data_IF_418827139337
#
_entry.id   IF_418827139337
#
_cell.length_a   1.000
_cell.length_b   1.000
_cell.length_c   1.000
_cell.angle_alpha   90.00
_cell.angle_beta   90.00
_cell.angle_gamma   90.00
#
_symmetry.space_group_name_H-M   'P 1'
#
loop_
_entity.id
_entity.type
_entity.pdbx_description
1 polymer ?
#
# COMPACT_ATOMS: atom_id res chain seq x y z
N UNK A 1 -16.37 5.44 -14.95
CA UNK A 1 -15.90 7.17 -15.09
C UNK A 1 -16.40 8.17 -15.59
N UNK A 2 -17.00 8.26 -16.83
CA UNK A 2 -17.54 9.46 -17.42
C UNK A 2 -18.33 10.24 -16.18
N UNK A 3 -19.47 9.23 -15.49
CA UNK A 3 -19.91 10.26 -14.53
C UNK A 3 -19.56 10.70 -13.42
N UNK A 4 -18.17 9.47 -12.44
CA UNK A 4 -17.47 9.70 -11.70
C UNK A 4 -16.26 11.51 -11.70
N UNK A 5 -15.96 11.32 -13.59
CA UNK A 5 -15.23 12.66 -13.68
C UNK A 5 -16.02 13.73 -14.10
N UNK A 6 -17.32 13.90 -14.19
CA UNK A 6 -17.88 14.74 -14.09
C UNK A 6 -18.51 15.89 -12.78
N UNK A 7 -18.07 14.88 -11.69
CA UNK A 7 -18.02 15.30 -10.08
C UNK A 7 -16.52 15.31 -9.65
N UNK A 8 -15.79 14.48 -9.81
CA UNK A 8 -14.54 15.09 -9.35
C UNK A 8 -14.01 16.67 -9.60
N UNK A 9 -13.14 16.86 -8.87
CA UNK A 9 -12.24 18.00 -8.95
C UNK A 9 -10.79 17.91 -9.36
N UNK A 10 -10.27 18.63 -9.66
CA UNK A 10 -8.98 19.04 -9.64
C UNK A 10 -7.90 18.85 -8.61
N UNK A 11 -7.19 18.28 -8.19
CA UNK A 11 -6.30 18.38 -7.21
C UNK A 11 -4.96 18.29 -8.02
N UNK A 12 -3.71 18.62 -7.06
CA UNK A 12 -2.46 18.16 -7.11
C UNK A 12 -2.05 17.17 -6.81
N UNK A 13 -2.15 16.08 -7.35
CA UNK A 13 -1.41 14.75 -6.61
C UNK A 13 0.22 15.10 -6.21
N UNK A 14 0.11 14.24 -5.20
CA UNK A 14 1.72 14.35 -5.05
C UNK A 14 2.48 12.51 -5.08
N UNK A 15 3.44 12.47 -5.15
CA UNK A 15 4.45 10.71 -5.17
C UNK A 15 5.60 11.28 -4.26
N UNK A 16 6.04 10.44 -3.64
CA UNK A 16 7.57 10.30 -3.39
C UNK A 16 8.14 8.83 -3.69
N UNK A 17 9.49 9.23 -4.51
CA UNK A 17 9.85 8.37 -4.94
C UNK A 17 11.75 8.38 -4.39
N UNK A 18 12.19 7.13 -4.26
CA UNK A 18 13.70 6.71 -4.27
C UNK A 18 14.12 6.00 -5.33
N UNK A 19 15.02 6.48 -6.02
CA UNK A 19 14.96 6.06 -7.48
C UNK A 19 16.80 5.73 -6.58
N UNK A 20 16.87 4.73 -6.99
CA UNK A 20 18.43 3.79 -7.12
C UNK A 20 19.05 3.59 -8.34
N UNK A 21 19.96 3.95 -8.29
CA UNK A 21 21.41 4.10 -9.37
C UNK A 21 22.62 2.79 -9.51
N UNK A 22 23.18 1.90 -10.55
CA UNK A 22 24.27 1.61 -10.38
C UNK A 22 25.74 1.98 -10.61
N UNK A 23 26.97 1.48 -10.55
CA UNK A 23 27.63 1.94 -10.75
C UNK A 23 28.06 3.26 -11.86
N UNK A 24 27.23 2.68 -13.11
CA UNK A 24 27.47 3.88 -13.80
C UNK A 24 25.98 4.91 -14.35
N UNK A 25 25.72 5.15 -13.18
CA UNK A 25 24.23 5.75 -13.35
C UNK A 25 23.18 5.70 -13.43
N UNK A 26 22.99 4.79 -13.85
CA UNK A 26 21.86 4.17 -14.57
C UNK A 26 20.94 3.93 -13.31
N UNK A 27 19.33 4.54 -13.22
CA UNK A 27 18.02 4.20 -12.47
C UNK A 27 17.91 2.36 -12.72
N UNK A 28 18.05 1.79 -11.58
CA UNK A 28 18.15 0.25 -11.82
C UNK A 28 16.74 -0.54 -10.59
N UNK A 29 16.87 0.91 -9.71
CA UNK A 29 15.41 0.30 -8.83
C UNK A 29 14.55 1.54 -8.29
N UNK A 30 13.54 1.17 -8.06
CA UNK A 30 12.74 2.56 -7.61
C UNK A 30 11.64 2.02 -6.92
N UNK A 31 11.61 2.87 -5.46
CA UNK A 31 10.27 2.83 -4.31
C UNK A 31 9.38 3.67 -4.73
N UNK A 32 8.34 3.80 -5.44
CA UNK A 32 7.28 4.87 -5.64
C UNK A 32 5.92 4.73 -3.97
N UNK A 33 5.98 5.66 -3.96
CA UNK A 33 5.00 5.91 -2.91
C UNK A 33 3.83 7.42 -2.82
N UNK A 34 3.10 6.55 -3.38
CA UNK A 34 2.20 7.84 -3.78
C UNK A 34 0.95 8.71 -2.63
N UNK A 35 1.17 9.60 -2.55
CA UNK A 35 -0.04 10.49 -1.86
C UNK A 35 -1.26 10.80 -2.22
N UNK A 36 -2.13 10.02 -2.62
CA UNK A 36 -3.19 9.40 -3.61
C UNK A 36 -3.75 8.16 -2.93
N UNK A 37 -4.98 7.93 -3.01
CA UNK A 37 -5.39 6.37 -2.77
C UNK A 37 -6.02 5.67 -3.92
N UNK A 38 -5.46 4.37 -3.84
CA UNK A 38 -6.19 3.94 -5.15
C UNK A 38 -7.50 3.20 -4.84
N UNK A 39 -7.75 3.54 -6.21
CA UNK A 39 -9.68 3.49 -5.68
C UNK A 39 -10.25 4.03 -7.16
N UNK A 40 -11.88 4.23 -7.00
CA UNK A 40 -12.61 3.33 -5.66
C UNK A 40 -12.58 1.94 -5.76
N UNK A 41 -12.73 0.77 -7.28
CA UNK A 41 -12.52 -0.38 -7.09
C UNK A 41 -12.65 -0.95 -8.49
N UNK A 42 -12.12 -2.56 -8.79
CA UNK A 42 -11.35 -3.01 -9.78
C UNK A 42 -10.47 -2.15 -10.46
N UNK A 43 -11.08 -1.96 -11.97
CA UNK A 43 -10.57 -1.16 -13.05
C UNK A 43 -10.84 0.50 -13.10
N UNK A 44 -11.67 0.79 -12.16
CA UNK A 44 -11.57 2.41 -11.85
C UNK A 44 -10.83 3.05 -11.26
N UNK A 45 -10.68 4.26 -11.91
CA UNK A 45 -9.65 5.14 -11.69
C UNK A 45 -8.00 4.74 -11.33
N UNK A 46 -7.79 4.92 -10.02
CA UNK A 46 -6.82 4.49 -9.65
C UNK A 46 -6.53 2.76 -8.77
N UNK A 47 -7.32 2.33 -9.01
CA UNK A 47 -7.53 0.39 -8.42
C UNK A 47 -6.03 -0.19 -8.92
N UNK A 48 -6.15 0.16 -10.22
CA UNK A 48 -4.95 -0.81 -10.98
C UNK A 48 -3.34 0.10 -10.82
N UNK A 49 -3.55 1.22 -9.54
CA UNK A 49 -2.25 1.70 -10.59
C UNK A 49 -0.64 1.19 -9.78
N UNK A 50 -0.84 0.37 -8.59
CA UNK A 50 0.39 -0.47 -8.35
C UNK A 50 1.04 -1.18 -9.15
N UNK A 51 0.13 -2.35 -10.05
CA UNK A 51 0.65 -3.19 -11.07
C UNK A 51 1.07 -2.15 -12.48
N UNK A 52 0.20 -1.40 -12.74
CA UNK A 52 0.57 -0.78 -14.14
C UNK A 52 1.75 0.32 -13.84
N UNK A 53 1.85 0.48 -12.61
CA UNK A 53 3.39 1.23 -12.26
C UNK A 53 4.53 0.53 -12.35
N UNK A 54 4.45 -0.90 -11.84
CA UNK A 54 5.64 -1.60 -11.63
C UNK A 54 5.70 -2.57 -12.93
N UNK A 55 4.38 -2.80 -13.88
CA UNK A 55 4.88 -3.23 -15.08
C UNK A 55 5.55 -2.22 -16.04
N UNK A 56 4.78 -0.76 -15.92
CA UNK A 56 5.76 0.09 -16.60
C UNK A 56 7.38 0.07 -16.54
N UNK A 57 7.92 0.00 -15.16
CA UNK A 57 8.98 0.34 -14.76
C UNK A 57 9.70 -1.26 -15.63
N UNK A 58 9.22 -1.69 -15.58
CA UNK A 58 10.28 -3.15 -15.83
C UNK A 58 10.04 -3.14 -17.67
N UNK A 59 9.21 -2.71 -17.96
CA UNK A 59 8.74 -1.90 -19.62
C UNK A 59 10.92 -1.63 -19.65
N UNK A 60 10.95 -0.54 -18.99
CA UNK A 60 12.06 0.26 -19.38
C UNK A 60 13.33 -0.24 -18.56
N UNK A 61 13.33 -1.17 -17.98
CA UNK A 61 14.20 -2.30 -17.44
C UNK A 61 14.28 -2.24 -16.08
N UNK A 62 13.39 -1.46 -15.10
CA UNK A 62 13.50 -0.59 -14.13
C UNK A 62 12.92 -1.62 -12.96
N UNK A 63 13.60 -2.50 -11.99
CA UNK A 63 13.02 -2.92 -11.00
C UNK A 63 12.39 -2.08 -9.81
N UNK A 64 10.68 -2.19 -10.03
CA UNK A 64 9.44 -1.14 -9.22
C UNK A 64 9.12 -1.80 -7.91
N UNK A 65 8.89 -0.76 -7.02
CA UNK A 65 7.45 -1.54 -6.05
C UNK A 65 6.67 0.10 -5.65
N UNK A 66 5.46 -0.05 -5.49
CA UNK A 66 4.70 0.78 -5.11
C UNK A 66 4.39 0.40 -3.57
N UNK A 67 4.57 1.19 -2.72
CA UNK A 67 4.51 0.79 -1.53
C UNK A 67 2.89 1.92 -0.86
N UNK A 68 2.06 1.49 -0.14
CA UNK A 68 1.01 2.34 0.31
C UNK A 68 0.98 3.86 1.53
N UNK A 69 1.52 4.62 0.57
CA UNK A 69 1.45 6.26 1.51
C UNK A 69 0.29 6.35 1.94
N UNK A 70 0.55 7.36 2.97
CA UNK A 70 -1.02 7.76 3.45
C UNK A 70 -1.54 8.53 2.91
N UNK A 71 -2.78 8.27 2.79
CA UNK A 71 -3.55 8.88 1.53
C UNK A 71 -5.20 8.74 2.43
N UNK A 72 -6.21 9.63 1.84
CA UNK A 72 -7.74 9.14 2.08
C UNK A 72 -8.03 9.30 1.02
N UNK A 73 -9.41 8.33 0.79
CA UNK A 73 -10.21 7.72 -0.22
C UNK A 73 -10.86 9.06 -0.67
N UNK A 74 -10.66 10.49 -0.31
CA UNK A 74 -11.32 11.49 -1.11
C UNK A 74 -10.33 11.76 -2.20
N UNK A 75 -8.96 11.34 -2.15
CA UNK A 75 -7.93 11.75 -3.15
C UNK A 75 -7.38 10.26 -4.44
N UNK A 76 -9.02 9.57 -4.09
CA UNK A 76 -9.52 8.36 -5.44
C UNK A 76 -9.28 9.16 -6.59
N UNK A 77 -8.30 8.63 -7.88
CA UNK A 77 -9.15 9.24 -9.08
C UNK A 77 -9.52 9.09 -9.64
N UNK A 78 -10.57 9.72 -10.51
CA UNK A 78 -11.86 9.76 -11.11
C UNK A 78 -11.58 8.84 -12.38
N UNK A 79 -10.44 8.62 -12.77
CA UNK A 79 -10.59 7.60 -14.36
C UNK A 79 -9.02 7.43 -14.50
N UNK A 80 -9.30 5.91 -15.09
CA UNK A 80 -7.74 5.57 -15.39
C UNK A 80 -6.83 6.39 -16.48
N UNK A 81 -7.40 6.98 -17.33
CA UNK A 81 -6.31 8.07 -17.63
C UNK A 81 -5.59 8.90 -17.42
N UNK A 82 -5.99 9.52 -16.29
CA UNK A 82 -5.34 9.94 -15.12
C UNK A 82 -4.35 9.36 -14.28
N UNK A 83 -4.59 8.06 -14.26
CA UNK A 83 -3.47 7.04 -13.76
C UNK A 83 -2.23 7.07 -14.91
N UNK A 84 -2.55 6.66 -15.95
CA UNK A 84 -2.04 6.51 -17.11
C UNK A 84 -0.73 7.85 -16.90
N UNK A 85 -1.58 9.44 -16.99
CA UNK A 85 -0.70 10.60 -17.21
C UNK A 85 0.20 10.58 -15.97
N UNK A 86 -0.03 10.06 -14.57
CA UNK A 86 0.89 10.01 -13.59
C UNK A 86 1.71 9.49 -13.68
N UNK A 87 1.54 8.03 -14.10
CA UNK A 87 2.28 7.31 -14.59
C UNK A 87 3.64 7.92 -15.83
N UNK A 88 3.12 8.37 -16.67
CA UNK A 88 4.16 9.29 -17.74
C UNK A 88 4.86 9.90 -16.58
N UNK A 89 4.81 10.64 -16.36
CA UNK A 89 4.96 11.66 -15.30
C UNK A 89 6.26 11.00 -14.35
N UNK A 90 5.93 10.00 -13.88
CA UNK A 90 6.57 9.14 -12.90
C UNK A 90 7.97 8.73 -13.68
N UNK A 91 7.62 8.15 -14.96
CA UNK A 91 8.83 7.46 -15.77
C UNK A 91 9.32 8.91 -16.47
N UNK A 92 9.05 9.79 -16.94
CA UNK A 92 9.51 11.34 -17.24
C UNK A 92 10.45 11.79 -15.99
N UNK A 93 10.43 12.00 -14.82
CA UNK A 93 11.40 12.36 -13.65
C UNK A 93 12.41 11.15 -13.12
N UNK A 94 11.60 10.08 -13.49
CA UNK A 94 12.82 9.33 -13.11
C UNK A 94 14.23 9.38 -14.04
N UNK A 95 13.60 9.87 -15.34
CA UNK A 95 14.91 10.03 -16.59
C UNK A 95 15.36 11.28 -16.44
N UNK A 96 15.00 12.12 -15.42
CA UNK A 96 15.74 12.97 -15.14
C UNK A 96 16.93 13.36 -14.11
N UNK A 97 15.85 12.67 -12.90
CA UNK A 97 17.07 12.41 -11.83
C UNK A 97 18.30 12.37 -11.55
N UNK A 98 19.40 12.46 -11.27
CA UNK A 98 20.61 12.18 -11.00
C UNK A 98 21.42 11.53 -9.43
N UNK A 99 22.01 10.67 -9.26
CA UNK A 99 22.00 10.14 -8.20
C UNK A 99 23.04 11.60 -7.75
N UNK A 100 22.37 11.55 -5.85
CA UNK A 100 23.07 12.15 -5.31
C UNK A 100 23.32 11.49 -3.80
N UNK A 101 23.06 10.49 -3.25
CA UNK A 101 23.56 10.28 -2.22
C UNK A 101 23.61 8.84 -1.74
N UNK A 102 24.67 8.13 -1.36
CA UNK A 102 25.28 6.55 -0.75
C UNK A 102 24.96 5.94 -0.01
N UNK A 103 24.45 6.97 1.14
CA UNK A 103 24.73 6.45 2.60
C UNK A 103 23.26 5.97 3.47
N UNK A 104 23.04 5.57 4.10
CA UNK A 104 21.38 5.42 4.86
C UNK A 104 22.24 4.89 6.25
N UNK A 105 20.80 4.86 7.28
CA UNK A 105 21.25 4.30 8.51
C UNK A 105 20.90 2.92 8.37
N UNK A 106 21.14 1.95 9.26
CA UNK A 106 20.37 0.76 9.04
C UNK A 106 18.64 0.96 9.47
N UNK A 107 17.89 -0.34 9.08
CA UNK A 107 16.91 -0.21 10.00
C UNK A 107 16.56 -0.61 11.04
N UNK A 108 15.79 0.59 11.86
CA UNK A 108 15.39 0.40 13.23
C UNK A 108 14.20 0.12 13.02
N UNK A 109 13.67 -1.03 14.12
CA UNK A 109 12.31 -1.67 14.79
C UNK A 109 12.01 -1.09 16.28
N UNK A 110 11.16 -0.26 16.15
CA UNK A 110 10.38 -0.19 17.17
C UNK A 110 9.24 -0.13 17.67
N UNK A 111 9.27 -0.69 18.84
CA UNK A 111 7.39 -0.91 19.25
C UNK A 111 6.71 -0.45 20.16
N UNK A 112 6.23 0.42 20.22
CA UNK A 112 5.65 1.58 21.20
C UNK A 112 4.15 0.94 21.18
N UNK A 113 3.20 0.07 22.41
CA UNK A 113 1.78 -0.28 22.47
C UNK A 113 1.31 -1.11 21.66
N UNK A 114 0.21 -1.37 20.46
CA UNK A 114 -0.07 -1.67 19.23
C UNK A 114 0.34 -1.42 17.91
N UNK A 115 1.38 -0.62 18.11
CA UNK A 115 2.39 -0.18 16.74
C UNK A 115 3.89 -0.82 16.98
N UNK A 116 3.90 -1.22 15.79
CA UNK A 116 5.76 -1.06 14.87
C UNK A 116 6.10 -0.32 14.35
N UNK A 117 7.42 0.69 14.44
CA UNK A 117 7.72 1.59 13.33
C UNK A 117 9.21 0.85 12.87
N UNK A 118 9.27 0.94 11.37
CA UNK A 118 10.55 0.67 11.04
C UNK A 118 10.92 2.01 10.30
N UNK A 119 12.25 2.20 11.18
CA UNK A 119 12.72 3.40 10.27
C UNK A 119 14.24 3.48 10.03
N UNK A 120 14.41 4.18 8.65
CA UNK A 120 15.33 4.27 8.50
C UNK A 120 15.68 5.93 7.56
N UNK A 121 16.93 6.51 8.27
CA UNK A 121 17.33 7.55 7.70
C UNK A 121 18.04 7.59 6.39
N UNK A 122 17.82 8.43 5.13
CA UNK A 122 18.09 8.57 4.30
C UNK A 122 19.09 9.76 4.24
N UNK A 123 20.42 10.39 5.10
CA UNK A 123 20.44 11.32 5.51
C UNK A 123 19.63 12.25 6.29
N UNK A 124 18.96 13.23 5.44
CA UNK A 124 17.99 14.45 6.98
C UNK A 124 16.20 13.99 6.52
N UNK A 125 16.27 12.68 5.45
CA UNK A 125 14.93 12.23 4.91
C UNK A 125 14.82 11.26 5.69
N UNK A 126 13.81 10.62 6.64
CA UNK A 126 13.15 9.66 7.14
C UNK A 126 12.49 8.66 6.18
N UNK A 127 12.28 8.02 5.91
CA UNK A 127 11.95 6.58 5.79
C UNK A 127 10.65 5.49 6.55
N UNK A 128 9.56 5.46 7.12
CA UNK A 128 9.21 5.14 8.10
C UNK A 128 7.81 4.22 6.94
N UNK A 129 7.97 3.07 7.86
CA UNK A 129 7.10 2.01 7.51
C UNK A 129 6.76 1.88 8.98
N UNK A 130 4.74 1.53 9.15
CA UNK A 130 3.71 1.55 10.42
C UNK A 130 2.94 0.68 10.10
N UNK A 131 3.14 -0.52 11.18
CA UNK A 131 1.75 -1.51 11.01
C UNK A 131 1.81 -1.79 12.45
N UNK A 132 0.39 -2.13 12.80
CA UNK A 132 0.01 -2.19 14.20
C UNK A 132 -0.62 -3.72 14.07
N UNK A 133 0.41 -4.35 13.34
CA UNK A 133 -0.41 -6.12 13.35
C UNK A 133 0.76 -6.28 14.63
N UNK A 134 -0.32 -7.69 15.40
CA UNK A 134 -1.73 -8.05 14.72
C UNK A 134 -3.05 -7.49 14.95
N UNK A 135 -2.51 -6.24 15.23
CA UNK A 135 -4.03 -5.20 15.45
C UNK A 135 -4.35 -5.19 14.36
N UNK A 136 -5.65 -4.31 13.93
CA UNK A 136 -5.60 -3.66 13.03
C UNK A 136 -5.25 -2.53 12.25
N UNK A 137 -4.68 -2.87 11.32
CA UNK A 137 -3.51 -1.68 10.28
C UNK A 137 -4.50 -1.67 9.23
N UNK A 138 -5.04 -0.28 9.29
CA UNK A 138 -5.81 0.52 8.49
C UNK A 138 -5.19 1.90 8.14
N UNK A 139 -5.98 2.74 6.98
CA UNK A 139 -5.30 3.84 6.65
C UNK A 139 -4.94 5.05 7.77
N UNK A 140 -3.61 5.24 7.48
CA UNK A 140 -3.60 6.57 8.50
C UNK A 140 -4.40 7.46 8.16
N UNK A 141 -4.71 8.40 9.19
CA UNK A 141 -5.30 10.14 8.46
C UNK A 141 -4.45 10.72 8.37
N UNK A 142 -4.28 11.60 7.37
CA UNK A 142 -3.25 12.61 6.78
C UNK A 142 -2.51 13.66 7.80
N UNK A 143 -3.45 14.13 9.21
CA UNK A 143 -3.27 14.56 9.86
C UNK A 143 -2.34 13.82 10.91
N UNK A 144 -2.14 12.56 10.99
CA UNK A 144 -1.21 11.77 11.59
C UNK A 144 0.29 12.38 10.74
N UNK A 145 0.54 11.83 9.69
CA UNK A 145 1.34 12.09 8.44
C UNK A 145 2.09 14.15 8.79
N UNK A 146 0.58 14.72 9.06
CA UNK A 146 1.20 16.51 8.83
C UNK A 146 1.83 16.38 10.26
N UNK A 147 1.30 15.78 11.47
CA UNK A 147 2.30 15.22 13.24
C UNK A 147 3.69 15.14 12.97
N UNK A 148 3.67 14.13 12.35
CA UNK A 148 4.98 13.26 12.26
C UNK A 148 5.93 14.27 11.26
N UNK A 149 5.45 14.86 9.95
CA UNK A 149 6.31 15.75 9.93
C UNK A 149 6.52 16.83 10.72
N UNK A 150 6.15 17.34 11.19
CA UNK A 150 6.25 18.72 12.38
C UNK A 150 7.45 18.20 13.06
N UNK A 151 7.33 16.60 14.03
CA UNK A 151 7.91 16.29 14.92
C UNK A 151 9.50 16.40 14.18
N UNK A 152 9.87 15.41 13.04
CA UNK A 152 11.11 15.63 12.13
C UNK A 152 11.31 16.94 11.87
N UNK A 153 10.94 17.83 11.43
CA UNK A 153 11.06 19.03 11.24
C UNK A 153 11.66 19.61 12.41
N UNK A 154 11.19 19.41 13.30
CA UNK A 154 11.83 19.95 15.34
C UNK A 154 12.98 19.46 15.74
N UNK A 155 13.13 18.23 15.06
CA UNK A 155 14.40 17.26 15.59
C UNK A 155 15.63 17.29 14.68
N UNK A 156 15.23 18.42 13.71
CA UNK A 156 16.17 18.70 11.82
C UNK A 156 16.06 17.24 11.23
N UNK A 157 15.30 16.48 11.15
CA UNK A 157 14.78 16.18 9.91
C UNK A 157 14.43 16.75 8.66
N UNK A 158 14.41 16.89 7.45
CA UNK A 158 14.09 17.80 6.55
C UNK A 158 12.83 17.19 6.18
N UNK A 159 12.63 16.05 5.97
CA UNK A 159 10.92 15.50 5.78
C UNK A 159 11.20 14.07 6.06
N UNK A 160 9.52 13.13 5.74
CA UNK A 160 9.21 12.49 6.18
C UNK A 160 8.56 11.68 4.69
N UNK A 161 8.53 10.26 4.40
CA UNK A 161 8.26 9.38 3.77
C UNK A 161 7.25 8.30 4.79
N UNK A 162 5.74 8.44 4.60
CA UNK A 162 5.10 7.35 5.56
C UNK A 162 4.38 7.01 5.00
N UNK A 163 4.49 5.36 5.12
CA UNK A 163 4.26 4.08 4.36
C UNK A 163 3.21 3.53 5.66
N UNK A 164 2.01 3.13 5.27
CA UNK A 164 1.32 2.43 5.70
C UNK A 164 1.34 0.58 5.05
N UNK A 165 1.74 -0.15 6.36
CA UNK A 165 1.92 -1.22 5.56
C UNK A 165 0.86 -2.55 5.28
N UNK A 166 -0.34 -1.76 6.05
CA UNK A 166 -1.88 -2.29 5.28
C UNK A 166 -1.91 -3.71 5.37
N UNK A 167 -1.39 -4.56 6.54
CA UNK A 167 -1.13 -5.59 6.68
C UNK A 167 -1.92 -6.44 7.73
N UNK A 168 -2.74 -6.18 8.36
CA UNK A 168 -3.68 -6.69 9.69
C UNK A 168 -4.73 -6.36 9.29
N UNK A 169 -5.75 -7.11 8.44
CA UNK A 169 -7.25 -6.48 8.89
C UNK A 169 -8.15 -7.45 10.07
N UNK A 170 -8.66 -6.27 10.42
CA UNK A 170 -9.85 -7.09 11.59
C UNK A 170 -11.10 -6.63 11.81
N UNK A 171 -11.92 -7.28 11.68
CA UNK A 171 -13.79 -6.66 11.46
C UNK A 171 -13.48 -6.68 12.49
N UNK A 172 -13.16 -6.84 13.85
CA UNK A 172 -14.04 -7.25 15.13
C UNK A 172 -12.69 -5.82 15.65
N UNK A 173 -11.88 -4.80 15.52
CA UNK A 173 -11.43 -3.95 16.20
C UNK A 173 -11.30 -2.86 15.39
N UNK A 174 -11.71 -1.04 16.26
CA UNK A 174 -11.25 0.43 15.39
C UNK A 174 -10.25 0.42 15.77
N UNK A 175 -9.27 1.76 15.08
CA UNK A 175 -8.79 2.43 15.31
C UNK A 175 -9.03 3.49 16.70
N UNK A 176 -8.49 3.73 17.28
CA UNK A 176 -9.08 4.89 18.59
C UNK A 176 -8.10 6.36 18.15
N UNK A 177 -8.24 7.03 18.93
CA UNK A 177 -7.79 8.07 19.20
C UNK A 177 -6.24 8.22 19.84
N UNK A 178 -6.37 7.27 20.65
CA UNK A 178 -5.23 6.62 21.60
C UNK A 178 -4.26 6.46 21.29
N UNK A 179 -4.54 5.11 19.71
CA UNK A 179 -3.76 4.22 18.93
C UNK A 179 -2.93 5.24 18.27
N UNK A 180 -3.13 6.07 17.58
CA UNK A 180 -3.02 7.27 16.51
C UNK A 180 -1.91 8.24 18.08
N UNK A 181 -2.49 8.26 18.70
CA UNK A 181 -1.66 9.21 19.86
C UNK A 181 -0.36 7.95 20.13
N UNK A 182 -0.34 6.72 20.14
CA UNK A 182 0.93 6.20 20.23
C UNK A 182 1.45 5.33 18.89
N UNK A 183 1.35 5.77 18.31
CA UNK A 183 1.41 5.20 16.70
C UNK A 183 2.73 6.61 16.48
N UNK A 184 2.26 7.93 16.96
CA UNK A 184 2.87 9.38 16.84
C UNK A 184 4.17 8.97 17.82
N UNK A 185 3.84 9.03 18.96
CA UNK A 185 4.80 8.71 20.39
C UNK A 185 5.84 7.47 19.81
N UNK A 186 5.25 6.77 19.20
CA UNK A 186 6.92 5.32 18.69
C UNK A 186 7.47 6.06 17.40
N UNK A 187 7.06 6.62 16.77
CA UNK A 187 7.47 7.25 15.55
C UNK A 187 8.40 8.25 15.71
N UNK A 188 8.20 9.24 16.95
CA UNK A 188 9.00 10.41 17.67
C UNK A 188 10.31 9.74 18.35
N UNK A 189 10.06 8.63 18.76
CA UNK A 189 11.00 7.71 19.48
C UNK A 189 12.24 6.88 18.32
N UNK A 190 10.96 6.17 17.08
CA UNK A 190 12.06 6.13 16.31
C UNK A 190 12.89 6.80 15.29
N UNK A 191 12.66 8.08 15.03
CA UNK A 191 13.68 8.82 14.54
C UNK A 191 14.34 9.46 15.65
N UNK A 192 14.18 10.01 16.99
CA UNK A 192 15.07 10.23 17.55
C UNK A 192 16.23 9.19 17.87
N UNK A 193 16.09 7.96 17.85
CA UNK A 193 16.91 6.82 17.67
C UNK A 193 17.81 6.76 16.62
N UNK A 194 17.23 6.44 15.46
CA UNK A 194 17.36 6.18 14.39
C UNK A 194 18.46 7.59 14.04
N UNK A 195 18.33 9.10 14.37
CA UNK A 195 19.04 10.02 14.23
C UNK A 195 20.76 9.57 14.71
N UNK A 196 20.94 8.74 16.09
CA UNK A 196 22.42 8.22 17.02
C UNK A 196 22.88 7.25 15.59
N UNK A 197 22.33 6.66 14.93
CA UNK A 197 22.61 5.33 14.20
C UNK A 197 23.66 6.52 13.11
N UNK A 198 24.93 5.51 12.88
CA UNK A 198 25.69 5.97 11.57
C UNK A 198 25.27 6.10 10.67
N UNK A 199 25.68 6.45 9.49
CA UNK A 199 25.30 6.36 8.09
C UNK A 199 26.37 5.50 7.51
N UNK A 200 26.22 4.57 6.94
CA UNK A 200 26.85 3.58 5.64
C UNK A 200 26.30 3.12 4.58
N UNK A 201 27.09 2.57 3.77
CA UNK A 201 26.93 2.32 2.48
C UNK A 201 25.31 1.29 2.14
N UNK A 202 24.59 1.98 1.46
CA UNK A 202 23.50 1.28 1.19
C UNK A 202 23.40 0.30 0.10
N UNK A 203 22.81 -1.25 0.44
CA UNK A 203 22.88 -1.74 -1.03
C UNK A 203 20.61 -2.25 -0.86
N UNK A 204 20.60 -2.71 -1.98
CA UNK A 204 19.32 -2.95 -2.11
C UNK A 204 19.61 -4.32 -3.22
N UNK A 205 18.96 -4.63 -2.82
CA UNK A 205 17.75 -5.96 -3.47
C UNK A 205 16.43 -6.57 -3.91
N UNK A 206 16.43 -6.29 -4.71
CA UNK A 206 14.43 -6.52 -5.55
C UNK A 206 14.44 -7.95 -6.07
N UNK A 207 13.41 -8.23 -5.93
CA UNK A 207 12.79 -9.80 -7.32
C UNK A 207 11.10 -9.47 -6.78
N UNK A 208 10.85 -9.35 -8.00
CA UNK A 208 9.25 -9.40 -8.36
C UNK A 208 8.99 -11.27 -9.12
N UNK A 209 7.89 -11.57 -8.47
CA UNK A 209 7.25 -12.79 -9.37
C UNK A 209 5.75 -12.35 -9.49
N UNK A 210 5.20 -13.35 -10.56
CA UNK A 210 3.95 -12.91 -10.79
C UNK A 210 3.04 -14.00 -10.03
N UNK A 211 1.87 -14.24 -9.48
CA UNK A 211 1.12 -15.32 -8.74
C UNK A 211 0.42 -16.00 -9.79
N UNK A 212 0.27 -17.33 -10.20
CA UNK A 212 -0.64 -17.50 -11.34
C UNK A 212 -1.45 -18.41 -10.87
N UNK A 213 -1.71 -18.78 -9.26
CA UNK A 213 -2.65 -19.77 -9.15
C UNK A 213 -4.31 -18.92 -8.58
N UNK A 214 -4.07 -17.73 -8.37
CA UNK A 214 -4.71 -17.10 -7.62
C UNK A 214 -4.78 -15.79 -8.37
N UNK A 215 -5.76 -15.44 -8.79
CA UNK A 215 -6.48 -13.70 -9.15
C UNK A 215 -7.01 -13.42 -8.29
N UNK A 216 -7.50 -11.93 -9.18
CA UNK A 216 -8.16 -10.80 -8.24
C UNK A 216 -8.97 -11.16 -7.09
N UNK A 217 -10.33 -11.88 -7.76
CA UNK A 217 -11.30 -12.37 -7.41
C UNK A 217 -10.88 -13.26 -5.89
N UNK A 218 -9.40 -13.90 -5.75
CA UNK A 218 -8.96 -14.54 -4.54
C UNK A 218 -8.00 -13.81 -3.81
N UNK A 219 -8.12 -12.18 -4.51
CA UNK A 219 -7.38 -11.08 -3.63
C UNK A 219 -5.99 -11.24 -3.63
N UNK A 220 -5.43 -11.51 -4.96
CA UNK A 220 -4.43 -11.29 -5.51
C UNK A 220 -4.64 -10.51 -6.64
N UNK A 221 -3.89 -9.55 -6.38
CA UNK A 221 -4.00 -8.05 -7.90
C UNK A 221 -2.65 -8.57 -8.56
N UNK A 222 -2.26 -8.29 -9.76
CA UNK A 222 -1.46 -8.57 -11.15
C UNK A 222 0.36 -7.64 -10.77
N UNK A 223 -0.22 -7.24 -9.95
CA UNK A 223 1.17 -7.33 -9.29
C UNK A 223 2.38 -7.91 -8.92
N UNK A 224 1.35 -8.90 -8.45
CA UNK A 224 1.91 -10.51 -8.05
C UNK A 224 2.94 -10.07 -6.00
N UNK A 225 3.95 -10.70 -5.94
CA UNK A 225 4.88 -10.33 -4.83
C UNK A 225 6.31 -9.96 -5.38
N UNK A 226 6.50 -9.17 -4.03
CA UNK A 226 7.97 -8.53 -4.58
C UNK A 226 8.87 -8.69 -3.09
N UNK A 227 9.62 -8.98 -2.91
CA UNK A 227 10.98 -9.31 -1.83
C UNK A 227 11.51 -7.94 -2.22
N UNK A 228 11.86 -7.42 -1.94
CA UNK A 228 12.60 -6.05 -0.80
C UNK A 228 13.57 -6.28 -0.05
N UNK A 229 14.77 -6.10 -0.13
CA UNK A 229 15.80 -6.56 0.41
C UNK A 229 16.78 -4.80 0.72
N UNK A 230 16.69 -4.30 2.15
CA UNK A 230 17.98 -3.23 2.06
C UNK A 230 18.85 -3.65 3.05
N UNK A 231 20.13 -3.24 2.76
CA UNK A 231 21.33 -3.80 3.60
C UNK A 231 22.53 -2.74 3.44
N UNK A 232 22.45 -2.53 5.38
CA UNK A 232 23.49 -1.33 5.87
C UNK A 232 24.39 -1.87 7.10
N UNK A 233 25.82 -1.70 6.92
CA UNK A 233 26.67 -2.54 7.65
C UNK A 233 26.43 -4.35 7.82
N UNK A 234 26.05 -4.93 6.84
CA UNK A 234 25.51 -6.05 7.17
C UNK A 234 24.53 -6.66 7.85
N UNK A 235 23.76 -5.75 8.31
CA UNK A 235 22.34 -5.86 9.02
C UNK A 235 20.87 -5.67 7.72
N UNK A 236 20.77 -6.89 7.35
CA UNK A 236 19.66 -6.83 6.03
C UNK A 236 18.49 -6.51 6.80
N UNK A 237 17.52 -5.72 6.41
CA UNK A 237 16.17 -6.20 6.03
C UNK A 237 15.33 -6.78 4.96
N UNK A 238 14.58 -7.73 5.08
CA UNK A 238 13.83 -7.93 3.79
C UNK A 238 11.95 -7.15 4.09
N UNK A 239 11.46 -6.78 3.52
CA UNK A 239 10.10 -6.55 3.42
C UNK A 239 9.61 -7.32 2.13
N UNK A 240 8.14 -8.44 2.55
CA UNK A 240 7.88 -8.92 1.60
C UNK A 240 6.36 -7.54 1.26
N UNK A 241 5.89 -7.48 -0.19
CA UNK A 241 5.20 -6.52 -0.42
C UNK A 241 4.01 -7.39 -1.25
N UNK A 242 2.91 -7.88 -0.70
CA UNK A 242 1.83 -8.62 -1.96
C UNK A 242 1.08 -7.57 -2.55
N UNK A 243 1.04 -7.76 -4.02
CA UNK A 243 -0.18 -7.00 -4.56
C UNK A 243 -1.54 -7.27 -4.37
N UNK A 244 -2.27 -6.76 -2.83
CA UNK A 244 -3.56 -7.44 -2.29
C UNK A 244 -3.87 -5.55 -1.66
N UNK A 245 -5.46 -5.83 -1.31
CA UNK A 245 -5.96 -4.46 -0.33
C UNK A 245 -5.08 -5.01 0.86
N UNK A 246 -5.83 -5.39 2.04
CA UNK A 246 -5.15 -5.83 3.16
C UNK A 246 -4.81 -7.39 3.43
N UNK A 247 -4.37 -7.84 4.37
CA UNK A 247 -3.60 -9.46 4.60
C UNK A 247 -4.41 -9.90 6.20
N UNK A 248 -4.85 -10.94 5.90
CA UNK A 248 -5.00 -12.00 7.17
C UNK A 248 -3.93 -11.52 8.27
N UNK A 249 -4.43 -11.25 9.62
CA UNK A 249 -3.45 -11.33 10.57
C UNK A 249 -2.40 -12.43 10.96
N UNK A 250 -2.85 -13.52 10.79
CA UNK A 250 -2.48 -14.77 10.78
C UNK A 250 -1.55 -15.56 9.64
N UNK A 251 -1.92 -15.24 8.04
CA UNK A 251 -1.12 -15.32 7.44
C UNK A 251 0.02 -14.39 7.57
N UNK A 252 -0.18 -13.38 7.98
CA UNK A 252 1.31 -12.51 7.98
C UNK A 252 2.01 -13.30 8.91
N UNK A 253 1.64 -13.64 10.09
CA UNK A 253 2.87 -14.31 10.98
C UNK A 253 3.39 -15.80 10.88
N UNK A 254 2.57 -16.13 9.65
CA UNK A 254 3.07 -17.53 9.71
C UNK A 254 3.75 -17.27 7.99
N UNK A 255 3.59 -15.97 7.53
CA UNK A 255 5.03 -15.60 6.09
C UNK A 255 6.54 -15.23 7.44
N UNK A 256 5.95 -14.44 8.01
CA UNK A 256 7.47 -14.11 8.90
C UNK A 256 7.94 -15.07 9.78
N UNK A 257 7.20 -16.11 10.18
CA UNK A 257 7.68 -17.27 10.84
C UNK A 257 8.49 -17.91 10.02
N UNK A 258 7.62 -18.50 8.85
CA UNK A 258 8.50 -19.58 8.13
C UNK A 258 9.70 -18.75 7.32
N UNK A 259 9.91 -16.93 6.84
CA UNK A 259 11.17 -16.78 6.50
C UNK A 259 12.24 -16.71 7.64
N UNK A 260 11.59 -16.97 8.56
CA UNK A 260 12.89 -16.51 10.00
C UNK A 260 13.42 -17.88 10.12
N UNK A 261 12.35 -18.75 9.87
CA UNK A 261 13.04 -20.50 10.03
C UNK A 261 13.99 -20.96 8.69
N UNK A 262 13.79 -20.26 7.73
CA UNK A 262 14.53 -20.60 6.48
C UNK A 262 15.65 -19.12 6.85
N UNK A 263 16.35 -18.64 7.44
CA UNK A 263 16.78 -17.81 7.86
C UNK A 263 17.51 -16.61 6.99
N UNK A 264 16.18 -16.27 6.67
CA UNK A 264 16.03 -14.65 6.27
C UNK A 264 16.29 -13.56 7.11
N UNK A 265 16.64 -13.07 7.35
CA UNK A 265 17.16 -11.88 8.18
C UNK A 265 16.21 -10.57 8.34
N UNK A 266 15.82 -10.15 9.17
CA UNK A 266 14.83 -9.02 10.04
C UNK A 266 13.53 -9.04 8.63
N UNK A 267 12.69 -10.18 9.04
CA UNK A 267 11.32 -9.59 8.20
C UNK A 267 10.19 -8.86 8.11
N UNK A 268 9.56 -7.97 7.33
CA UNK A 268 8.28 -7.68 7.49
C UNK A 268 7.29 -7.76 6.27
N UNK A 269 6.17 -8.01 6.61
CA UNK A 269 5.37 -8.07 5.32
C UNK A 269 3.91 -7.09 4.85
N UNK A 270 4.13 -6.75 3.95
CA UNK A 270 3.30 -5.32 3.52
C UNK A 270 2.19 -5.84 2.69
N UNK A 271 1.13 -4.60 2.05
CA UNK A 271 0.52 -5.02 0.70
C UNK A 271 0.60 -3.73 0.03
N UNK A 272 -0.05 -3.42 -0.92
CA UNK A 272 0.28 -2.60 -1.84
C UNK A 272 -1.15 -1.79 -1.47
N UNK A 273 -2.00 -2.43 -0.61
CA UNK A 273 -3.35 -2.01 -1.14
C UNK A 273 -4.18 -1.42 -2.28
N UNK A 274 -3.96 -2.58 -3.33
CA UNK A 274 -4.33 -2.29 -4.23
C UNK A 274 -6.04 -2.91 -4.13
N UNK A 275 -7.14 -1.64 -5.28
CA UNK A 275 -7.74 -1.66 -4.78
C UNK A 275 -8.61 -2.70 -6.22
N UNK A 276 -7.85 -3.42 -7.05
CA UNK A 276 -8.28 -3.85 -8.51
C UNK A 276 -9.00 -5.33 -7.52
N UNK A 277 -8.71 -5.75 -6.73
CA UNK A 277 -9.35 -6.61 -5.87
C UNK A 277 -10.60 -6.17 -5.27
N UNK A 278 -10.83 -5.42 -5.01
CA UNK A 278 -12.47 -4.86 -4.20
C UNK A 278 -13.69 -4.81 -5.20
N UNK A 279 -14.84 -5.72 -4.57
CA UNK A 279 -15.92 -5.24 -5.44
C UNK A 279 -16.02 -6.37 -6.00
N UNK A 280 -15.42 -7.49 -5.76
CA UNK A 280 -15.29 -8.62 -6.71
C UNK A 280 -15.97 -9.77 -5.88
N UNK A 281 -16.28 -9.46 -4.83
CA UNK A 281 -17.43 -11.10 -3.56
C UNK A 281 -18.00 -10.49 -2.92
N UNK A 282 -19.22 -11.37 -2.56
CA UNK A 282 -20.40 -10.75 -2.10
C UNK A 282 -19.92 -10.93 -0.47
N UNK A 283 -18.92 -10.58 0.30
CA UNK A 283 -18.83 -10.94 1.80
C UNK A 283 -18.55 -9.56 1.78
N UNK A 284 -18.93 -9.35 3.08
CA UNK A 284 -19.01 -7.62 3.54
C UNK A 284 -17.87 -6.66 3.27
N UNK A 285 -16.54 -7.30 3.04
CA UNK A 285 -15.43 -6.41 3.15
C UNK A 285 -15.35 -6.66 1.11
N UNK A 286 -16.24 -7.02 0.84
CA UNK A 286 -16.23 -7.06 -1.01
C UNK A 286 -15.01 -7.44 -1.74
N UNK A 287 -13.96 -7.98 -0.95
CA UNK A 287 -13.04 -8.77 -1.43
C UNK A 287 -12.56 -9.81 -0.20
N UNK A 288 -11.12 -10.49 -0.54
CA UNK A 288 -10.54 -11.05 0.23
C UNK A 288 -9.21 -10.93 0.18
N UNK A 289 -8.99 -10.46 1.67
CA UNK A 289 -7.65 -10.04 2.44
C UNK A 289 -6.36 -10.85 1.57
N UNK A 290 -5.44 -10.76 1.54
CA UNK A 290 -4.33 -11.81 1.45
C UNK A 290 -4.25 -12.93 2.43
N UNK A 291 -4.41 -13.84 1.67
CA UNK A 291 -3.89 -14.87 2.70
C UNK A 291 -5.39 -15.70 3.37
N UNK A 292 -6.22 -14.82 2.73
CA UNK A 292 -7.64 -15.34 3.33
C UNK A 292 -7.94 -16.79 2.68
N UNK A 293 -7.37 -16.73 1.32
CA UNK A 293 -7.35 -18.05 0.31
C UNK A 293 -6.09 -18.47 0.30
N UNK A 294 -5.45 -19.36 0.82
CA UNK A 294 -4.28 -20.26 0.78
C UNK A 294 -4.12 -21.35 1.35
N UNK A 295 -5.29 -22.72 0.33
CA UNK A 295 -4.92 -24.10 1.67
C UNK A 295 -3.91 -24.16 0.99
N UNK A 296 -2.95 -24.54 0.58
CA UNK A 296 -1.44 -25.14 -0.04
C UNK A 296 0.10 -24.34 0.21
N UNK A 297 -0.54 -23.34 0.88
CA UNK A 297 0.49 -22.19 1.29
C UNK A 297 1.57 -22.05 0.27
N UNK A 298 0.53 -21.66 -0.63
CA UNK A 298 1.20 -21.09 -2.30
C UNK A 298 2.04 -19.80 -2.25
N UNK A 299 1.07 -19.21 -1.26
CA UNK A 299 1.70 -17.18 -1.29
C UNK A 299 2.66 -17.34 -0.34
N UNK A 300 2.98 -18.68 0.43
CA UNK A 300 4.16 -18.26 1.42
C UNK A 300 5.57 -18.71 0.82
N UNK A 301 5.27 -19.50 -0.22
CA UNK A 301 6.27 -20.33 -0.95
C UNK A 301 6.93 -19.03 -2.25
N UNK A 302 5.73 -18.18 -2.52
CA UNK A 302 6.30 -17.20 -3.25
C UNK A 302 7.37 -16.00 -2.56
N UNK A 303 6.73 -15.71 -1.28
CA UNK A 303 7.13 -15.28 -0.16
C UNK A 303 8.52 -15.65 -0.13
N UNK A 304 9.08 -16.61 0.07
CA UNK A 304 9.82 -17.35 0.44
C UNK A 304 10.99 -17.32 -0.81
N UNK A 305 10.70 -17.53 -1.67
CA UNK A 305 11.45 -17.38 -3.32
C UNK A 305 11.65 -15.77 -3.08
N UNK A 306 10.94 -15.07 -3.60
CA UNK A 306 11.44 -13.51 -3.66
C UNK A 306 12.28 -12.65 -2.65
N UNK A 307 12.01 -13.43 -1.56
CA UNK A 307 12.52 -13.36 -0.31
C UNK A 307 14.23 -13.53 -0.61
N UNK A 308 14.51 -14.47 -0.63
CA UNK A 308 15.54 -15.47 -0.99
C UNK A 308 16.27 -15.00 -1.87
N UNK A 309 16.20 -14.64 -3.09
CA UNK A 309 16.36 -14.24 -4.69
C UNK A 309 16.33 -12.56 -4.47
N UNK A 310 15.37 -12.17 -3.59
CA UNK A 310 16.34 -10.62 -2.98
C UNK A 310 17.64 -10.19 -2.47
N UNK A 311 17.71 -11.19 -1.26
CA UNK A 311 18.60 -10.80 -0.96
C UNK A 311 19.85 -11.51 -1.67
N UNK A 312 20.11 -12.00 -2.47
CA UNK A 312 21.03 -12.97 -3.18
C UNK A 312 21.52 -11.69 -4.34
N UNK A 313 20.12 -11.19 -4.56
CA UNK A 313 20.26 -9.65 -5.77
C UNK A 313 20.85 -8.05 -4.72
N UNK A 314 21.34 -8.44 -4.08
CA UNK A 314 21.75 -7.31 -3.56
C UNK A 314 23.01 -6.79 -3.76
N UNK A 315 22.88 -5.37 -4.16
CA UNK A 315 24.17 -4.45 -4.87
C UNK A 315 24.20 -3.18 -4.03
N UNK A 316 25.21 -2.51 -4.13
CA UNK A 316 25.63 -1.36 -4.07
C UNK A 316 24.99 -0.31 -4.66
N UNK A 317 24.51 0.63 -3.97
CA UNK A 317 23.22 1.60 -5.22
C UNK A 317 24.15 3.16 -4.16
N UNK A 318 24.03 4.06 -5.39
CA UNK A 318 23.52 5.28 -4.80
C UNK A 318 21.98 5.61 -5.05
N UNK A 319 21.78 6.70 -4.34
CA UNK A 319 20.24 6.97 -5.03
C UNK A 319 19.61 8.51 -4.65
N UNK A 320 18.58 8.87 -4.81
CA UNK A 320 17.91 10.04 -4.83
C UNK A 320 16.48 9.95 -4.58
N UNK A 321 16.06 10.71 -3.64
CA UNK A 321 14.51 11.03 -2.88
C UNK A 321 14.19 12.16 -3.64
N UNK A 322 12.83 12.09 -4.37
CA UNK A 322 12.17 13.30 -4.86
C UNK A 322 10.60 12.91 -4.53
N UNK A 323 10.57 14.45 -4.63
CA UNK A 323 8.95 14.32 -4.51
C UNK A 323 8.86 14.81 -5.92
N UNK A 324 7.59 14.62 -6.69
CA UNK A 324 6.89 14.62 -7.93
C UNK A 324 5.69 15.11 -7.89
N UNK A 325 5.22 16.18 -8.39
CA UNK A 325 4.18 16.80 -7.76
C UNK A 325 3.41 16.72 -9.59
N UNK A 326 2.10 16.19 -9.64
CA UNK A 326 1.26 15.97 -11.12
C UNK A 326 0.61 16.89 -10.74
N UNK A 327 0.19 17.47 -11.62
CA UNK A 327 -0.49 18.63 -11.77
C UNK A 327 -1.96 18.60 -12.21
N UNK A 328 -3.07 19.20 -11.69
CA UNK A 328 -4.42 19.08 -12.31
C UNK A 328 -4.81 17.68 -12.53
N UNK A 329 -4.83 16.53 -11.59
CA UNK A 329 -5.17 15.42 -11.75
C UNK A 329 -6.79 15.25 -10.75
N UNK A 330 -8.05 14.29 -11.79
CA UNK A 330 -9.19 14.77 -11.45
C UNK A 330 -9.16 13.31 -10.18
N UNK A 331 -9.82 14.00 -8.90
CA UNK A 331 -10.29 13.32 -7.79
C UNK A 331 -11.64 13.01 -7.29
N UNK A 332 -11.86 11.86 -6.81
CA UNK A 332 -13.68 11.64 -6.36
C UNK A 332 -13.76 13.14 -5.59
N UNK A 333 -13.40 13.62 -4.63
CA UNK A 333 -13.76 14.18 -3.27
C UNK A 333 -14.25 13.02 -2.28
N UNK A 334 -14.14 13.43 -0.88
CA UNK A 334 -14.62 12.57 0.28
C UNK A 334 -16.58 12.82 -0.03
N UNK A 335 -17.41 13.94 -0.41
CA UNK A 335 -18.41 14.23 -0.58
C UNK A 335 -19.00 12.88 -2.05
N UNK A 336 -18.14 12.70 -2.63
CA UNK A 336 -18.69 11.98 -3.70
C UNK A 336 -18.72 10.19 -3.26
N UNK A 337 -17.88 9.95 -2.37
CA UNK A 337 -18.21 7.94 -1.63
C UNK A 337 -19.45 8.41 -0.65
N UNK A 338 -19.40 10.02 0.01
CA UNK A 338 -20.70 9.64 1.17
C UNK A 338 -22.23 9.31 0.18
N UNK A 339 -21.69 10.29 -0.90
CA UNK A 339 -23.57 10.21 -2.29
C UNK A 339 -23.28 8.72 -2.52
N UNK A 340 -22.29 8.21 -3.02
CA UNK A 340 -22.54 6.64 -3.36
C UNK A 340 -22.86 5.82 -3.02
N UNK A 341 -22.38 6.05 -0.68
CA UNK A 341 -23.12 4.95 -0.19
C UNK A 341 -24.25 5.59 0.02
N UNK A 342 -24.85 6.84 -0.27
CA UNK A 342 -26.13 7.05 0.28
C UNK A 342 -27.28 6.61 -0.96
N UNK A 343 -26.72 6.61 -1.80
CA UNK A 343 -27.65 5.97 -3.30
C UNK A 343 -27.59 4.92 -3.19
N UNK A 344 -26.49 4.16 -3.00
CA UNK A 344 -26.58 2.22 -2.75
C UNK A 344 -27.74 2.01 -1.35
N UNK A 345 -27.24 2.65 -0.67
CA UNK A 345 -28.45 2.40 0.72
C UNK A 345 -29.99 2.55 0.42
N UNK A 346 -30.42 3.91 -0.44
CA UNK A 346 -31.76 4.08 -0.88
C UNK A 346 -32.06 3.22 -1.99
N UNK A 347 -31.41 2.74 -2.85
CA UNK A 347 -31.71 1.74 -3.74
C UNK A 347 -31.96 0.59 -2.88
N UNK A 348 -31.14 -0.14 -2.07
CA UNK A 348 -31.42 -1.54 -1.52
C UNK A 348 -32.47 -1.31 -0.76
N UNK A 349 -32.73 0.33 -0.24
CA UNK A 349 -33.87 0.01 0.92
C UNK A 349 -35.44 0.37 -0.49
N UNK A 350 -34.75 0.56 -1.55
CA UNK A 350 -36.19 0.69 -2.59
C UNK A 350 -36.27 -0.75 -3.20
N UNK A 351 -35.74 -1.81 -3.12
CA UNK A 351 -35.34 -2.74 -3.90
C UNK A 351 -36.06 -3.52 -2.66
N UNK A 352 -35.51 -3.89 -1.19
CA UNK A 352 -36.38 -4.00 0.14
C UNK A 352 -37.67 -4.57 0.32
N UNK A 353 -38.46 -2.85 -0.34
CA UNK A 353 -39.50 -2.72 -0.35
C UNK A 353 -40.75 -3.10 -1.03
N UNK A 354 -39.55 -2.95 -2.62
CA UNK A 354 -40.49 -3.64 -3.72
C UNK A 354 -40.64 -4.84 -3.26
N UNK A 355 -39.19 -6.21 -2.99
CA UNK A 355 -39.78 -7.18 -2.82
C UNK A 355 -40.08 -8.03 -1.72
N UNK A 356 -40.69 -6.72 -0.94
CA UNK A 356 -41.57 -7.44 0.59
C UNK A 356 -43.30 -7.19 -0.30
N UNK A 357 -43.51 -5.97 -0.92
CA UNK A 357 -44.49 -6.00 -1.69
C UNK A 357 -44.74 -7.12 -2.80
N UNK A 358 -44.04 -7.25 -3.44
CA UNK A 358 -44.24 -8.53 -4.92
C UNK A 358 -44.42 -9.67 -3.68
N UNK A 359 -43.56 -10.14 -2.54
CA UNK A 359 -43.80 -10.87 -1.57
C UNK A 359 -44.97 -11.47 -1.10
N UNK A 360 -45.61 -10.19 -0.49
CA UNK A 360 -46.87 -10.06 0.32
C UNK A 360 -47.94 -10.41 -1.04
N UNK A 361 -48.30 -9.83 -1.99
CA UNK A 361 -48.83 -9.93 -3.23
C UNK A 361 -48.59 -11.36 -3.66
N UNK A 362 -47.98 -12.03 -3.98
CA UNK A 362 -47.56 -13.33 -4.55
C UNK A 362 -48.47 -14.23 -3.29
N UNK A 363 -47.64 -14.33 -2.22
CA UNK A 363 -49.02 -14.63 -0.99
C UNK A 363 -49.79 -14.91 -1.19
N UNK A 364 -50.64 -13.61 -0.77
CA UNK A 364 -51.74 -13.67 -0.92
C UNK A 364 -52.71 -14.04 -2.28
N UNK A 365 -52.35 -13.94 -3.39
CA UNK A 365 -53.03 -14.39 -4.67
C UNK A 365 -52.95 -15.79 -4.51
N UNK A 366 -51.22 -16.84 -3.98
CA UNK A 366 -51.30 -17.93 -3.91
C UNK A 366 -52.67 -18.78 -3.19
N UNK A 367 -52.89 -18.36 -1.56
CA UNK A 367 -53.65 -18.23 -0.91
C UNK A 367 -55.12 -17.96 -1.60
N UNK A 368 -55.18 -17.05 -2.27
CA UNK A 368 -56.98 -17.19 -2.98
C UNK A 368 -56.86 -18.05 -3.71
N UNK A 369 -55.94 -18.38 -4.69
CA UNK A 369 -55.86 -19.50 -5.44
C UNK A 369 -56.25 -21.30 -5.17
N UNK A 370 -55.83 -21.07 -3.99
CA UNK A 370 -56.23 -22.10 -2.68
C UNK A 370 -57.27 -22.43 -2.68
N UNK A 371 -57.71 -21.03 -2.20
CA UNK A 371 -58.78 -20.88 -1.08
C UNK A 371 -60.30 -21.00 -2.56
N UNK A 372 -59.82 -20.95 -3.63
CA UNK A 372 -61.05 -20.86 -5.09
C UNK A 372 -60.82 -22.53 -5.69
#
# INVERSE_FOLDING_TARGET
EKILEKQAYKEDVKIKSIVFFDEKEHPTHVIIIPEFHFGPFRDLGSSQFPHLMINRLEEIGIKGIVLHGVSEHGQDIAKNSHCKYIIDKIIEEIHKVQPTESQATPILKIRKGKCTIYCQLFHNIALLIITRAPYLTEDLPIWIREKIRKIAKRIGIKDVIVVDAHNSIRDDEQISEKDYKEIVKGVEKALIEAKKRKLNELKIGMKREKIKEYDERQGIGKGGVIGLTLNVENKKYTFIIFDGNNMMPNFREKVIQTLSQKKVQSVEVLTTDTHSVNGLTSKERGYHPVGEIDPERVLVDYALRVAKESERKITTVTYTIKEITVKNVKVLGEDMLTKFSKAINESLRAVKKISVTLFTLSTVTSIILFLL
#
